data_IF_322525299677
#
_entry.id   IF_322525299677
#
_cell.length_a   1.000
_cell.length_b   1.000
_cell.length_c   1.000
_cell.angle_alpha   90.00
_cell.angle_beta   90.00
_cell.angle_gamma   90.00
#
_symmetry.space_group_name_H-M   'P 1'
#
loop_
_entity.id
_entity.type
_entity.pdbx_description
1 polymer ?
#
# COMPACT_ATOMS: atom_id res chain seq x y z
N UNK A 1 -8.28 21.46 -7.49
CA UNK A 1 -8.26 20.53 -8.68
C UNK A 1 -7.85 19.67 -8.01
N UNK A 2 -9.00 18.24 -7.79
CA UNK A 2 -8.19 16.85 -7.03
C UNK A 2 -8.46 16.20 -8.58
N UNK A 3 -8.04 15.06 -8.50
CA UNK A 3 -7.81 13.65 -9.91
C UNK A 3 -8.11 12.83 -8.82
N UNK A 4 -8.73 11.88 -9.80
CA UNK A 4 -9.33 10.60 -9.72
C UNK A 4 -8.86 9.88 -10.55
N UNK A 5 -7.78 8.78 -9.87
CA UNK A 5 -7.46 7.62 -10.76
C UNK A 5 -8.07 6.06 -10.58
N UNK A 6 -8.38 5.50 -11.52
CA UNK A 6 -8.81 4.02 -11.07
C UNK A 6 -8.00 3.32 -11.35
N UNK A 7 -7.62 1.70 -10.35
CA UNK A 7 -7.43 1.22 -10.49
C UNK A 7 -7.97 -0.12 -10.66
N UNK A 8 -7.59 -1.17 -11.19
CA UNK A 8 -8.00 -2.32 -11.32
C UNK A 8 -8.66 -2.81 -9.88
N UNK A 9 -7.54 -2.87 -9.04
CA UNK A 9 -7.86 -4.00 -7.44
C UNK A 9 -7.59 -2.41 -6.61
N UNK A 10 -8.11 -2.74 -5.52
CA UNK A 10 -7.68 -2.20 -4.16
C UNK A 10 -6.64 -2.70 -3.88
N UNK A 11 -5.91 -2.10 -3.17
CA UNK A 11 -4.33 -2.26 -2.32
C UNK A 11 -4.10 -2.67 -1.20
N UNK A 12 -5.37 -2.15 -0.20
CA UNK A 12 -6.23 -2.86 0.33
C UNK A 12 -6.38 -4.28 0.94
N UNK A 13 -6.88 -4.84 -0.33
CA UNK A 13 -8.04 -5.53 -0.61
C UNK A 13 -7.19 -6.76 -0.98
N UNK A 14 -6.96 -8.06 -0.22
CA UNK A 14 -6.20 -9.06 -1.33
C UNK A 14 -7.45 -9.81 -1.95
N UNK A 15 -7.40 -10.13 -2.82
CA UNK A 15 -8.25 -11.02 -3.53
C UNK A 15 -8.21 -12.69 -3.00
N UNK A 16 -9.17 -13.41 -3.09
CA UNK A 16 -9.17 -14.49 -2.17
C UNK A 16 -8.76 -15.39 -3.40
N UNK A 17 -9.51 -15.45 -4.58
CA UNK A 17 -8.41 -16.80 -5.30
C UNK A 17 -8.29 -16.14 -6.83
N UNK A 18 -7.17 -16.39 -7.82
CA UNK A 18 -6.54 -16.34 -9.04
C UNK A 18 -8.13 -16.77 -9.81
N UNK A 19 -8.43 -15.08 -10.77
CA UNK A 19 -9.81 -15.63 -11.83
C UNK A 19 -9.47 -15.05 -13.23
N UNK A 20 -8.06 -14.35 -13.03
CA UNK A 20 -7.90 -13.40 -14.33
C UNK A 20 -8.06 -14.86 -15.65
N UNK A 21 -8.94 -14.25 -16.87
CA UNK A 21 -8.49 -15.40 -18.32
C UNK A 21 -8.27 -14.26 -19.20
N UNK A 22 -7.79 -15.34 -20.26
CA UNK A 22 -7.48 -14.72 -21.79
C UNK A 22 -8.47 -13.03 -22.27
N UNK A 23 -9.60 -13.08 -21.78
CA UNK A 23 -10.38 -11.85 -22.42
C UNK A 23 -11.06 -11.15 -21.12
N UNK A 24 -10.97 -11.63 -20.12
CA UNK A 24 -11.84 -10.96 -18.65
C UNK A 24 -10.53 -11.00 -17.02
N UNK A 25 -10.98 -9.39 -16.90
CA UNK A 25 -10.17 -9.30 -15.50
C UNK A 25 -11.59 -9.91 -14.61
N UNK A 26 -11.34 -10.03 -13.45
CA UNK A 26 -11.99 -10.05 -12.18
C UNK A 26 -11.85 -9.00 -11.26
N UNK A 27 -13.09 -8.07 -10.88
CA UNK A 27 -13.04 -7.58 -10.18
C UNK A 27 -13.69 -7.65 -8.49
N UNK A 28 -13.17 -7.52 -7.80
CA UNK A 28 -13.95 -7.61 -6.40
C UNK A 28 -14.68 -6.62 -5.85
N UNK A 29 -16.14 -6.79 -5.35
CA UNK A 29 -16.95 -5.90 -4.89
C UNK A 29 -17.18 -6.40 -3.55
N UNK A 30 -18.00 -5.51 -2.60
CA UNK A 30 -18.88 -6.25 -1.73
C UNK A 30 -19.30 -7.07 -1.94
N UNK A 31 -20.08 -7.15 -2.81
CA UNK A 31 -21.03 -7.91 -3.23
C UNK A 31 -20.64 -9.60 -3.92
N UNK A 32 -19.04 -9.55 -3.46
CA UNK A 32 -18.88 -10.73 -4.45
C UNK A 32 -17.82 -10.17 -6.16
N UNK A 33 -17.07 -11.37 -6.79
CA UNK A 33 -16.48 -11.09 -8.23
C UNK A 33 -17.46 -10.87 -8.69
N UNK A 34 -16.78 -9.69 -9.54
CA UNK A 34 -17.93 -9.96 -11.32
C UNK A 34 -16.57 -9.79 -12.14
N UNK A 35 -17.03 -10.79 -12.95
CA UNK A 35 -15.84 -11.06 -14.50
C UNK A 35 -16.25 -10.17 -15.31
N UNK A 36 -15.51 -8.89 -15.57
CA UNK A 36 -15.61 -8.59 -16.88
C UNK A 36 -14.96 -8.05 -17.68
N UNK A 37 -15.72 -8.41 -19.17
CA UNK A 37 -14.76 -8.44 -20.35
C UNK A 37 -13.78 -6.59 -20.71
N UNK A 38 -13.04 -7.34 -21.26
CA UNK A 38 -12.53 -5.75 -21.25
C UNK A 38 -13.34 -4.70 -22.19
N UNK A 39 -13.85 -4.98 -22.98
CA UNK A 39 -15.21 -3.56 -23.29
C UNK A 39 -16.30 -3.49 -22.20
N UNK A 40 -16.30 -4.32 -21.61
CA UNK A 40 -17.26 -4.10 -19.92
C UNK A 40 -16.37 -3.13 -19.11
N UNK A 41 -14.41 -3.30 -19.19
CA UNK A 41 -14.32 -2.67 -17.87
C UNK A 41 -14.09 -0.93 -18.42
N UNK A 42 -13.81 -0.80 -20.15
CA UNK A 42 -13.41 0.21 -20.69
C UNK A 42 -15.40 0.84 -20.84
N UNK A 43 -16.46 0.47 -20.57
CA UNK A 43 -17.35 0.87 -20.74
C UNK A 43 -17.51 1.22 -18.86
N UNK A 44 -17.38 0.78 -17.99
CA UNK A 44 -17.50 1.21 -16.55
C UNK A 44 -16.63 2.69 -16.33
N UNK A 45 -15.42 2.66 -17.15
CA UNK A 45 -14.27 3.36 -17.29
C UNK A 45 -15.01 4.64 -17.98
N UNK A 46 -15.56 4.51 -18.99
CA UNK A 46 -16.36 6.06 -19.54
C UNK A 46 -17.28 6.42 -18.58
N UNK A 47 -18.16 5.73 -18.42
CA UNK A 47 -19.34 5.59 -16.68
C UNK A 47 -18.31 6.59 -16.09
N UNK A 48 -17.76 6.15 -15.39
CA UNK A 48 -16.66 6.84 -14.50
C UNK A 48 -15.84 8.07 -14.20
N UNK A 49 -15.86 8.34 -15.75
CA UNK A 49 -14.79 9.77 -16.37
C UNK A 49 -13.51 9.92 -15.56
N UNK A 50 -12.47 8.95 -14.80
CA UNK A 50 -11.76 9.59 -14.24
C UNK A 50 -10.31 10.88 -15.39
N UNK A 51 -10.02 10.93 -14.25
CA UNK A 51 -8.45 11.70 -14.61
C UNK A 51 -7.47 11.06 -14.93
N UNK A 52 -7.41 9.45 -15.06
CA UNK A 52 -6.74 8.49 -15.42
C UNK A 52 -7.24 6.95 -15.06
N UNK A 53 -6.80 6.00 -15.83
CA UNK A 53 -6.97 5.13 -15.79
C UNK A 53 -5.94 3.69 -15.71
N UNK A 54 -5.72 2.60 -15.28
CA UNK A 54 -4.91 1.35 -14.95
C UNK A 54 -5.43 0.61 -16.02
N UNK A 55 -4.85 0.31 -17.07
CA UNK A 55 -5.00 -1.15 -18.05
C UNK A 55 -5.14 -2.45 -17.62
N UNK A 56 -6.02 -3.02 -17.73
CA UNK A 56 -6.32 -3.89 -16.90
C UNK A 56 -5.54 -5.14 -17.28
N UNK A 57 -4.81 -5.63 -16.01
CA UNK A 57 -3.62 -6.89 -15.96
C UNK A 57 -4.09 -7.45 -14.57
N UNK A 58 -3.48 -8.88 -15.28
CA UNK A 58 -3.50 -10.17 -14.70
C UNK A 58 -2.26 -10.51 -13.82
N UNK A 59 -2.23 -9.93 -12.31
CA UNK A 59 -1.99 -9.60 -11.14
C UNK A 59 -2.00 -10.64 -10.53
N UNK A 60 -2.74 -11.95 -10.56
CA UNK A 60 -3.14 -13.11 -9.64
C UNK A 60 -1.60 -14.25 -9.68
N UNK A 61 -0.50 -13.32 -9.87
CA UNK A 61 0.41 -14.62 -10.01
C UNK A 61 0.73 -14.60 -8.51
N UNK A 62 0.51 -13.88 -7.26
CA UNK A 62 0.89 -13.93 -6.21
C UNK A 62 -0.33 -14.25 -5.42
N UNK A 63 -1.52 -14.79 -5.87
CA UNK A 63 -2.78 -15.51 -5.73
C UNK A 63 -2.60 -17.14 -5.37
N UNK A 64 -1.70 -17.41 -5.78
CA UNK A 64 -1.54 -19.75 -6.28
C UNK A 64 -0.78 -19.59 -4.78
N UNK A 65 -1.00 -20.60 -4.19
CA UNK A 65 -0.46 -21.33 -2.86
C UNK A 65 0.65 -22.13 -3.03
N UNK A 66 1.00 -22.33 -4.62
CA UNK A 66 2.21 -23.06 -4.77
C UNK A 66 3.40 -22.27 -5.60
N UNK A 67 4.50 -22.52 -5.25
CA UNK A 67 5.54 -21.63 -5.92
C UNK A 67 5.59 -21.45 -7.06
N UNK A 68 5.09 -19.85 -7.52
CA UNK A 68 4.84 -19.20 -9.01
C UNK A 68 6.10 -19.51 -10.18
N UNK A 69 5.04 -20.48 -10.64
CA UNK A 69 5.89 -20.93 -11.92
C UNK A 69 6.21 -20.30 -12.84
N UNK A 70 7.67 -20.17 -13.74
CA UNK A 70 7.87 -19.09 -14.95
C UNK A 70 6.84 -19.05 -15.91
N UNK A 71 6.64 -19.97 -15.84
CA UNK A 71 5.16 -20.46 -16.93
C UNK A 71 3.89 -19.54 -16.78
N UNK A 72 3.35 -19.55 -15.38
CA UNK A 72 2.06 -18.76 -14.74
C UNK A 72 2.93 -17.00 -14.95
N UNK A 73 3.87 -16.82 -14.69
CA UNK A 73 4.62 -15.39 -15.08
C UNK A 73 4.61 -14.97 -16.41
N UNK A 74 5.00 -15.93 -17.17
CA UNK A 74 4.96 -15.58 -18.50
C UNK A 74 3.20 -15.62 -19.17
N UNK A 75 2.25 -16.69 -18.76
CA UNK A 75 1.03 -15.90 -19.12
C UNK A 75 0.17 -15.04 -18.36
N UNK A 76 0.77 -14.76 -17.52
CA UNK A 76 0.22 -13.09 -16.71
C UNK A 76 0.54 -11.79 -18.00
N UNK A 77 1.91 -12.25 -18.04
CA UNK A 77 2.76 -11.01 -19.24
C UNK A 77 1.91 -11.08 -20.70
N UNK A 78 1.24 -12.11 -20.98
CA UNK A 78 0.72 -12.41 -22.24
C UNK A 78 -0.42 -11.88 -22.16
N UNK A 79 -0.93 -12.58 -21.13
CA UNK A 79 -3.08 -12.15 -21.03
C UNK A 79 -3.04 -10.61 -20.65
N UNK A 80 -1.73 -10.12 -19.89
CA UNK A 80 -1.89 -8.20 -19.92
C UNK A 80 -1.78 -7.71 -21.08
N UNK A 81 -0.64 -8.54 -21.82
CA UNK A 81 0.10 -7.71 -23.20
C UNK A 81 -1.95 -7.41 -24.37
N UNK A 82 -2.53 -8.46 -24.25
CA UNK A 82 -3.73 -9.13 -24.83
C UNK A 82 -4.85 -7.85 -24.37
N UNK A 83 -5.04 -7.53 -23.20
CA UNK A 83 -5.68 -6.78 -22.70
C UNK A 83 -5.72 -5.50 -22.80
N UNK A 84 -4.15 -4.85 -23.28
CA UNK A 84 -3.96 -3.50 -23.29
C UNK A 84 -4.16 -3.72 -24.92
N UNK A 85 -4.05 -4.11 -26.00
CA UNK A 85 -4.44 -4.55 -27.15
C UNK A 85 -5.79 -4.01 -27.25
N UNK A 86 -6.78 -5.12 -26.58
CA UNK A 86 -8.19 -4.57 -26.81
C UNK A 86 -8.88 -3.06 -26.42
N UNK A 87 -7.82 -2.56 -25.09
CA UNK A 87 -8.10 -1.14 -24.15
C UNK A 87 -7.59 -0.58 -25.75
N UNK A 88 -6.40 -0.88 -26.70
CA UNK A 88 -6.10 0.42 -27.62
C UNK A 88 -7.51 0.27 -29.06
N UNK A 89 -7.46 -0.91 -28.99
CA UNK A 89 -8.55 -1.07 -30.20
C UNK A 89 -9.76 0.08 -29.92
N UNK A 90 -10.27 -0.55 -28.31
CA UNK A 90 -11.54 0.56 -28.33
C UNK A 90 -11.32 2.19 -28.05
N UNK A 91 -9.66 2.56 -27.82
CA UNK A 91 -9.47 3.52 -27.70
C UNK A 91 -9.34 4.23 -28.86
N UNK A 92 -9.03 3.46 -30.14
CA UNK A 92 -8.98 3.73 -31.66
C UNK A 92 -10.65 4.47 -32.49
N UNK A 93 -11.30 3.85 -31.52
CA UNK A 93 -13.02 3.54 -31.71
C UNK A 93 -14.33 4.56 -31.00
N UNK A 94 -13.26 5.10 -29.86
CA UNK A 94 -13.74 6.02 -29.02
C UNK A 94 -13.40 6.80 -28.68
N UNK A 95 -13.34 8.62 -29.07
CA UNK A 95 -12.44 9.86 -28.98
C UNK A 95 -12.99 10.10 -27.18
N UNK A 96 -13.62 9.78 -26.82
CA UNK A 96 -13.63 10.37 -25.00
C UNK A 96 -12.58 9.48 -24.25
N UNK A 97 -12.58 7.84 -24.99
CA UNK A 97 -12.01 6.57 -24.25
C UNK A 97 -10.19 7.64 -24.36
N UNK A 98 -10.06 7.93 -25.33
CA UNK A 98 -8.79 8.41 -25.90
C UNK A 98 -8.20 9.33 -25.37
N UNK A 99 -8.79 10.70 -24.89
CA UNK A 99 -8.40 11.49 -23.97
C UNK A 99 -8.22 11.30 -22.47
N UNK A 100 -8.37 9.88 -22.02
CA UNK A 100 -8.32 9.84 -20.55
C UNK A 100 -7.21 8.99 -20.75
N UNK A 101 -5.85 9.64 -19.46
CA UNK A 101 -4.42 9.12 -19.84
C UNK A 101 -4.90 7.72 -19.15
N UNK A 102 -4.01 7.05 -20.11
CA UNK A 102 -3.61 5.45 -19.76
C UNK A 102 -2.52 5.04 -19.14
N UNK A 103 -2.60 4.71 -17.93
CA UNK A 103 -1.51 3.69 -17.10
C UNK A 103 -1.20 2.69 -17.50
N UNK A 104 -0.02 2.26 -18.02
CA UNK A 104 0.15 0.73 -18.39
C UNK A 104 0.93 -0.04 -17.75
N UNK A 105 -0.12 -1.12 -17.16
CA UNK A 105 0.63 -2.21 -16.14
C UNK A 105 1.55 -3.38 -17.05
N UNK A 106 2.34 -3.32 -16.19
CA UNK A 106 3.51 -4.39 -16.13
C UNK A 106 3.22 -5.20 -15.47
N UNK A 107 2.86 -6.60 -16.15
CA UNK A 107 3.08 -8.18 -15.11
C UNK A 107 4.47 -8.60 -15.44
N UNK A 108 4.07 -10.18 -14.56
CA UNK A 108 5.21 -10.88 -14.47
C UNK A 108 5.94 -11.39 -13.27
N UNK A 109 4.97 -11.37 -12.13
CA UNK A 109 5.42 -11.53 -10.68
C UNK A 109 6.98 -10.91 -10.02
N UNK A 110 7.32 -11.94 -9.46
CA UNK A 110 8.53 -11.75 -9.07
C UNK A 110 9.77 -12.02 -9.60
N UNK A 111 9.98 -12.44 -10.94
CA UNK A 111 10.79 -12.76 -11.84
C UNK A 111 11.27 -11.48 -12.86
N UNK A 112 12.73 -11.11 -12.66
CA UNK A 112 12.79 -10.03 -13.35
C UNK A 112 13.08 -10.16 -14.85
N UNK A 113 13.39 -11.36 -15.10
CA UNK A 113 13.79 -11.86 -16.62
C UNK A 113 12.40 -11.96 -17.56
N UNK A 114 11.14 -12.10 -16.57
CA UNK A 114 10.29 -11.90 -17.39
C UNK A 114 9.32 -10.90 -17.50
N UNK A 115 10.04 -9.79 -16.44
CA UNK A 115 9.58 -8.64 -16.40
C UNK A 115 10.08 -7.77 -17.54
N UNK A 116 11.24 -7.76 -17.69
CA UNK A 116 12.05 -7.34 -18.81
C UNK A 116 11.40 -8.04 -20.28
N UNK A 117 11.34 -8.87 -20.10
CA UNK A 117 10.67 -9.15 -21.34
C UNK A 117 9.72 -8.81 -21.52
N UNK A 118 8.51 -8.72 -20.52
CA UNK A 118 7.10 -7.82 -21.19
C UNK A 118 7.26 -6.20 -20.95
N UNK A 119 8.14 -5.67 -20.59
CA UNK A 119 8.77 -4.40 -20.88
C UNK A 119 8.90 -4.18 -22.50
N UNK A 120 9.94 -4.72 -23.26
CA UNK A 120 10.44 -4.83 -24.40
C UNK A 120 9.24 -5.39 -25.16
N UNK A 121 8.27 -5.88 -24.90
CA UNK A 121 7.03 -6.09 -26.10
C UNK A 121 6.07 -5.66 -25.51
N UNK A 122 5.98 -4.40 -24.77
CA UNK A 122 4.54 -3.42 -24.60
C UNK A 122 4.99 -2.58 -25.39
N UNK A 123 3.96 -2.01 -26.06
CA UNK A 123 4.19 -1.13 -26.84
C UNK A 123 3.81 0.37 -25.76
N UNK A 124 4.48 1.31 -25.32
CA UNK A 124 3.95 2.71 -24.29
C UNK A 124 3.66 3.94 -25.45
N UNK A 125 3.60 3.89 -26.25
CA UNK A 125 3.12 5.07 -27.35
C UNK A 125 2.16 5.90 -26.83
N UNK A 126 0.87 5.32 -26.35
CA UNK A 126 -0.39 5.88 -25.60
C UNK A 126 -0.29 5.77 -24.38
N UNK A 127 0.95 5.47 -23.75
CA UNK A 127 0.91 5.62 -22.20
C UNK A 127 1.32 6.94 -21.63
N UNK A 128 0.77 7.11 -20.73
CA UNK A 128 0.78 8.25 -20.13
C UNK A 128 1.51 8.24 -18.41
N UNK A 129 1.45 6.88 -17.93
CA UNK A 129 2.37 6.42 -16.89
C UNK A 129 2.43 4.98 -16.90
N UNK A 130 3.02 4.11 -15.89
CA UNK A 130 3.66 2.59 -15.52
C UNK A 130 2.77 1.89 -14.49
N UNK A 131 2.27 1.22 -14.33
CA UNK A 131 1.84 0.37 -13.16
C UNK A 131 2.94 -0.64 -12.67
N UNK A 132 3.64 -0.75 -11.71
CA UNK A 132 4.11 -1.78 -11.58
C UNK A 132 3.58 -2.62 -10.56
N UNK A 133 2.59 -3.70 -10.67
CA UNK A 133 1.58 -4.26 -10.59
C UNK A 133 2.07 -5.55 -9.99
N UNK A 134 1.76 -6.65 -9.16
CA UNK A 134 1.48 -8.02 -9.19
C UNK A 134 2.79 -8.18 -8.16
N UNK A 135 3.69 -7.50 -7.28
CA UNK A 135 4.97 -7.29 -6.86
C UNK A 135 3.72 -7.24 -5.34
N UNK A 136 4.47 -8.31 -4.58
CA UNK A 136 3.98 -8.68 -2.83
C UNK A 136 5.30 -8.25 -2.06
N UNK A 137 5.28 -7.65 -1.08
CA UNK A 137 6.16 -7.80 0.30
C UNK A 137 5.37 -8.54 1.45
N UNK A 138 4.54 -9.10 1.09
CA UNK A 138 3.79 -9.82 1.90
C UNK A 138 3.75 -11.51 1.99
N UNK A 139 4.20 -12.42 2.89
CA UNK A 139 4.51 -13.58 2.62
C UNK A 139 3.14 -13.69 1.90
N UNK A 140 2.80 -15.15 0.89
CA UNK A 140 2.00 -15.55 0.44
C UNK A 140 1.37 -16.70 1.17
N UNK A 141 0.46 -16.37 2.71
CA UNK A 141 -0.44 -16.85 3.39
C UNK A 141 -0.85 -16.11 5.01
N UNK A 142 -1.47 -16.20 5.15
CA UNK A 142 -1.85 -16.03 6.60
C UNK A 142 -2.25 -17.50 7.25
N UNK A 143 -2.01 -18.47 6.42
CA UNK A 143 -2.32 -19.35 7.27
C UNK A 143 -1.17 -20.63 6.93
N UNK A 144 0.33 -20.29 6.67
CA UNK A 144 1.52 -21.21 6.53
C UNK A 144 2.10 -20.99 7.75
N UNK A 145 2.32 -21.84 8.75
CA UNK A 145 2.81 -21.94 9.43
C UNK A 145 3.98 -22.06 9.51
N UNK A 146 5.09 -21.22 10.63
CA UNK A 146 6.58 -21.28 10.34
C UNK A 146 7.62 -20.99 9.30
N UNK A 147 7.82 -19.66 8.85
CA UNK A 147 7.79 -19.28 7.61
C UNK A 147 10.03 -19.25 7.07
N UNK A 148 10.43 -19.78 6.24
CA UNK A 148 11.43 -19.36 6.20
C UNK A 148 11.70 -18.37 5.17
N UNK A 149 12.85 -17.27 6.01
CA UNK A 149 13.21 -15.94 5.87
C UNK A 149 12.36 -14.76 4.85
N UNK A 150 11.66 -14.14 5.43
CA UNK A 150 11.06 -12.88 4.91
C UNK A 150 12.31 -11.76 4.53
N UNK A 151 13.29 -12.06 4.75
CA UNK A 151 14.33 -11.05 4.44
C UNK A 151 15.14 -11.58 3.22
N UNK A 152 14.84 -12.30 3.30
CA UNK A 152 15.63 -12.71 1.19
C UNK A 152 14.88 -12.38 0.20
N UNK A 153 13.50 -12.25 0.31
CA UNK A 153 12.90 -11.81 -0.65
C UNK A 153 12.26 -10.35 -0.83
N UNK A 154 11.99 -9.40 0.61
CA UNK A 154 12.14 -8.47 0.57
C UNK A 154 13.54 -7.83 -0.01
N UNK A 155 14.60 -8.00 0.58
CA UNK A 155 16.04 -7.69 0.08
C UNK A 155 16.16 -7.96 -1.99
N UNK A 156 15.82 -8.92 -1.95
CA UNK A 156 15.43 -9.29 -3.60
C UNK A 156 14.83 -7.88 -4.38
N UNK A 157 14.09 -8.08 -3.62
CA UNK A 157 12.43 -6.90 -4.58
C UNK A 157 13.13 -5.56 -4.76
N UNK A 158 13.62 -5.25 -3.06
CA UNK A 158 14.64 -3.91 -3.73
C UNK A 158 15.98 -3.52 -3.53
N UNK A 159 16.31 -4.54 -3.87
CA UNK A 159 18.05 -4.47 -4.10
C UNK A 159 17.62 -4.58 -5.83
N UNK A 160 17.17 -5.93 -6.16
CA UNK A 160 17.42 -6.40 -7.55
C UNK A 160 15.43 -6.42 -8.64
N UNK A 161 15.01 -6.48 -8.06
CA UNK A 161 13.85 -7.02 -8.74
C UNK A 161 13.74 -5.34 -9.37
N UNK A 162 12.75 -4.33 -8.48
CA UNK A 162 12.09 -2.93 -8.61
C UNK A 162 13.99 -2.29 -9.29
N UNK A 163 14.31 -2.11 -8.77
CA UNK A 163 15.42 -1.20 -9.73
C UNK A 163 15.65 -2.17 -11.34
N UNK A 164 15.43 -2.70 -11.32
CA UNK A 164 16.09 -3.82 -12.50
C UNK A 164 14.66 -3.27 -13.98
N UNK A 165 13.69 -3.47 -13.24
CA UNK A 165 12.25 -2.72 -13.65
C UNK A 165 12.53 -1.61 -14.03
N UNK A 166 12.48 -0.62 -12.53
CA UNK A 166 12.50 0.93 -13.30
C UNK A 166 13.84 1.65 -14.52
N UNK A 167 15.03 0.74 -14.64
CA UNK A 167 15.97 0.77 -15.68
C UNK A 167 15.86 0.43 -16.54
N UNK A 168 14.39 -0.43 -17.35
CA UNK A 168 14.34 -0.48 -18.35
C UNK A 168 12.95 -0.10 -18.77
N UNK A 169 12.30 0.61 -18.13
CA UNK A 169 11.25 1.41 -18.26
C UNK A 169 11.29 3.12 -18.95
N UNK A 170 10.22 3.38 -20.02
CA UNK A 170 10.78 4.65 -20.12
C UNK A 170 10.97 5.78 -19.21
N UNK A 171 12.16 6.69 -19.54
CA UNK A 171 12.38 7.30 -17.98
C UNK A 171 11.69 8.85 -18.16
N UNK A 172 10.77 9.14 -19.35
CA UNK A 172 9.68 9.96 -19.43
C UNK A 172 8.35 9.54 -18.50
N UNK A 173 8.12 8.51 -18.79
CA UNK A 173 6.57 7.88 -17.47
C UNK A 173 6.72 7.93 -16.26
N UNK A 174 6.00 8.36 -15.84
CA UNK A 174 5.51 8.42 -14.58
C UNK A 174 5.60 7.05 -13.83
N UNK A 175 6.07 6.13 -12.77
CA UNK A 175 5.96 4.99 -11.82
C UNK A 175 4.98 4.59 -11.54
N UNK A 176 3.99 3.90 -11.20
CA UNK A 176 3.60 3.75 -9.65
C UNK A 176 3.66 2.43 -9.35
N UNK A 177 3.41 2.20 -8.10
CA UNK A 177 3.56 0.93 -7.62
C UNK A 177 2.28 0.69 -6.66
N UNK A 178 1.74 -0.39 -6.42
CA UNK A 178 0.66 -0.76 -5.26
C UNK A 178 1.38 -1.91 -4.62
N UNK A 179 0.64 -1.46 -3.35
CA UNK A 179 0.89 -2.35 -2.44
C UNK A 179 1.99 -2.36 -1.70
N UNK A 180 3.32 -1.68 -1.70
CA UNK A 180 4.24 -0.56 -0.64
C UNK A 180 3.46 0.03 0.03
N UNK A 181 4.04 -0.35 1.28
CA UNK A 181 3.00 0.48 2.14
C UNK A 181 3.91 0.28 3.67
N UNK A 182 4.97 0.00 3.78
CA UNK A 182 6.04 0.39 4.69
C UNK A 182 7.39 1.56 4.26
N UNK A 183 7.23 2.38 5.40
CA UNK A 183 8.05 3.36 5.53
C UNK A 183 9.16 3.20 4.90
N UNK A 184 10.23 2.16 4.90
CA UNK A 184 11.59 1.92 4.81
C UNK A 184 11.35 1.33 3.04
N UNK A 185 10.05 0.55 3.12
CA UNK A 185 9.92 -0.30 1.41
C UNK A 185 9.95 1.40 0.58
N UNK A 186 8.66 2.25 0.71
CA UNK A 186 8.20 3.29 0.23
C UNK A 186 9.79 4.14 -0.19
N UNK A 187 10.47 3.87 0.54
CA UNK A 187 12.17 5.01 0.68
C UNK A 187 12.84 4.31 -0.08
N UNK A 188 12.66 2.38 -0.12
CA UNK A 188 13.53 1.89 -1.38
C UNK A 188 12.78 2.28 -2.82
N UNK A 189 12.24 1.69 -2.56
CA UNK A 189 11.02 2.13 -4.41
C UNK A 189 11.52 3.29 -4.83
N UNK A 190 11.52 4.43 -4.00
CA UNK A 190 11.11 5.64 -4.51
C UNK A 190 13.38 5.98 -5.04
N UNK A 191 13.97 5.89 -3.86
CA UNK A 191 15.33 5.46 -4.23
C UNK A 191 15.63 4.29 -5.75
N UNK A 192 14.99 3.81 -5.94
CA UNK A 192 14.71 2.68 -7.44
C UNK A 192 14.16 3.44 -8.57
N UNK A 193 13.33 4.60 -8.41
CA UNK A 193 12.96 5.21 -9.81
C UNK A 193 11.23 5.11 -9.51
N UNK A 194 10.93 4.84 -8.56
CA UNK A 194 9.60 4.76 -8.52
C UNK A 194 8.77 5.88 -8.27
N UNK A 195 7.82 6.42 -8.66
CA UNK A 195 7.53 8.02 -8.08
C UNK A 195 6.27 8.13 -7.45
N UNK A 196 5.26 6.83 -7.91
CA UNK A 196 3.86 7.31 -6.80
C UNK A 196 3.45 6.08 -6.67
N UNK A 197 2.52 6.34 -5.21
CA UNK A 197 2.59 5.13 -4.52
C UNK A 197 0.87 5.12 -4.19
N UNK A 198 0.52 4.60 -3.55
CA UNK A 198 -0.81 3.92 -3.13
C UNK A 198 -0.99 4.60 -2.01
N UNK A 199 -2.29 4.89 -1.12
CA UNK A 199 -2.51 5.89 0.29
C UNK A 199 -2.70 4.75 1.43
N UNK A 200 -3.06 3.71 1.01
CA UNK A 200 -2.89 2.23 2.24
C UNK A 200 -2.34 2.48 3.46
N UNK A 201 -0.86 2.33 3.86
CA UNK A 201 -0.40 2.88 5.05
C UNK A 201 -1.67 3.45 6.09
N UNK A 202 -1.67 4.69 5.68
CA UNK A 202 -2.19 5.51 7.26
C UNK A 202 -3.86 5.18 6.90
N UNK A 203 -4.79 4.16 5.76
CA UNK A 203 -5.69 3.73 6.13
C UNK A 203 -5.45 2.12 6.57
N UNK A 204 -4.47 1.40 6.86
CA UNK A 204 -4.18 0.42 7.29
C UNK A 204 -4.17 0.67 8.56
N UNK A 205 -3.01 1.52 9.21
CA UNK A 205 -3.32 1.79 10.58
C UNK A 205 -4.27 2.33 11.25
N UNK A 206 -4.88 2.82 10.56
CA UNK A 206 -6.44 3.35 11.50
C UNK A 206 -7.22 2.39 11.33
N UNK A 207 -7.51 1.57 10.34
CA UNK A 207 -8.71 -0.20 10.69
C UNK A 207 -7.90 -0.92 11.77
N UNK A 208 -7.00 -0.40 12.56
CA UNK A 208 -6.05 -1.57 13.05
C UNK A 208 -6.00 -0.63 14.37
N UNK A 209 -6.48 0.83 14.50
CA UNK A 209 -6.50 1.71 15.68
C UNK A 209 -5.24 1.97 16.34
N UNK A 210 -4.51 2.15 14.94
CA UNK A 210 -2.94 2.57 15.36
C UNK A 210 -3.23 3.93 15.25
N UNK A 211 -2.32 4.32 15.96
CA UNK A 211 -1.73 6.68 15.28
C UNK A 211 0.03 6.23 15.06
N UNK A 212 0.55 6.65 14.07
CA UNK A 212 1.49 6.99 14.09
C UNK A 212 2.40 7.71 14.39
N UNK A 213 3.72 7.47 15.21
CA UNK A 213 4.45 8.76 15.59
C UNK A 213 5.25 9.19 14.94
N UNK A 214 5.39 9.90 13.90
CA UNK A 214 6.38 11.07 12.89
C UNK A 214 7.12 11.80 13.60
N UNK A 215 8.49 12.15 14.00
CA UNK A 215 9.57 13.38 14.14
C UNK A 215 9.59 13.83 13.02
N UNK A 216 9.28 13.57 11.65
CA UNK A 216 9.92 14.50 11.01
C UNK A 216 11.48 14.06 10.70
N UNK A 217 11.95 14.21 9.27
CA UNK A 217 13.21 14.07 8.87
C UNK A 217 14.13 15.35 9.40
N UNK A 218 15.42 15.17 10.25
CA UNK A 218 16.39 16.02 10.37
C UNK A 218 17.63 15.51 10.30
N UNK A 219 18.08 16.44 9.03
CA UNK A 219 19.61 16.11 9.11
C UNK A 219 20.43 16.22 9.86
N UNK A 220 20.83 17.27 10.96
CA UNK A 220 21.78 17.06 11.91
C UNK A 220 21.36 16.25 13.56
N UNK A 221 20.26 15.49 13.24
CA UNK A 221 19.86 15.05 14.36
C UNK A 221 20.84 13.87 14.38
N UNK A 222 20.55 13.04 13.70
CA UNK A 222 20.62 11.51 12.92
C UNK A 222 22.20 11.16 13.46
N UNK A 223 23.29 11.77 14.34
CA UNK A 223 24.62 11.32 14.56
C UNK A 223 24.76 11.53 16.06
N UNK A 224 23.61 11.93 16.80
CA UNK A 224 23.46 11.84 18.50
C UNK A 224 22.08 11.82 18.92
N UNK A 225 20.97 10.58 18.54
CA UNK A 225 19.58 10.75 19.37
C UNK A 225 19.14 9.53 19.72
N UNK A 226 20.06 8.73 20.62
CA UNK A 226 19.79 7.61 21.49
C UNK A 226 19.43 8.33 22.53
N UNK A 227 18.92 9.27 22.50
CA UNK A 227 18.70 9.73 24.30
C UNK A 227 17.46 10.57 24.14
N UNK A 228 16.45 10.69 23.35
CA UNK A 228 15.18 11.05 23.34
C UNK A 228 14.13 10.26 23.18
N UNK A 229 13.95 9.82 24.60
CA UNK A 229 12.91 8.38 24.62
C UNK A 229 11.54 8.09 23.83
N UNK A 230 11.66 8.45 22.53
CA UNK A 230 10.53 7.92 21.74
C UNK A 230 10.17 6.12 21.71
N UNK A 231 10.13 5.80 22.86
CA UNK A 231 10.21 4.43 22.96
C UNK A 231 8.89 3.49 22.18
N UNK A 232 8.40 4.36 21.42
CA UNK A 232 7.07 3.63 20.76
C UNK A 232 6.92 4.36 19.21
N UNK A 233 6.95 3.90 18.16
CA UNK A 233 7.35 4.37 16.98
C UNK A 233 5.77 4.55 16.27
N UNK A 234 5.11 4.26 17.44
CA UNK A 234 3.44 3.98 17.23
C UNK A 234 2.87 4.13 18.26
N UNK A 235 1.05 4.27 18.40
CA UNK A 235 0.42 4.00 19.30
C UNK A 235 -0.60 3.83 19.03
N UNK A 236 -1.07 2.25 20.04
CA UNK A 236 -2.39 1.22 19.54
C UNK A 236 -3.63 1.87 20.94
N UNK A 237 -4.68 2.06 19.97
CA UNK A 237 -5.62 2.70 20.69
C UNK A 237 -7.16 1.21 20.72
N UNK A 238 -7.61 1.27 21.65
CA UNK A 238 -7.59 2.16 23.45
C UNK A 238 -5.95 1.59 23.80
N UNK A 239 -5.54 2.93 24.78
CA UNK A 239 -4.00 3.12 25.45
C UNK A 239 -4.11 1.83 26.18
N UNK A 240 -3.27 1.08 26.07
CA UNK A 240 -3.51 -0.29 27.20
C UNK A 240 -2.37 0.17 28.52
N UNK A 241 -2.56 -0.40 29.52
CA UNK A 241 -1.89 -0.08 30.69
C UNK A 241 -2.31 0.05 31.64
N UNK A 242 -1.84 0.12 33.36
CA UNK A 242 -2.98 0.19 34.46
C UNK A 242 -4.25 1.15 34.49
N UNK A 243 -5.13 1.02 35.12
CA UNK A 243 -6.28 1.38 34.83
C UNK A 243 -6.13 2.88 36.28
N UNK A 244 -5.53 3.58 36.02
CA UNK A 244 -4.97 4.78 36.31
C UNK A 244 -5.46 5.83 34.97
N UNK A 245 -6.93 6.68 35.53
CA UNK A 245 -6.97 7.40 34.37
C UNK A 245 -5.75 8.70 34.60
N UNK A 246 -5.39 9.23 36.13
CA UNK A 246 -4.92 10.04 36.50
C UNK A 246 -3.20 10.16 35.31
N UNK A 247 -3.06 9.46 34.61
CA UNK A 247 -1.63 9.02 34.25
C UNK A 247 -2.10 10.15 32.95
N UNK A 248 -1.04 11.40 33.07
CA UNK A 248 -0.63 12.14 32.43
C UNK A 248 -0.97 12.30 30.91
N UNK A 249 -0.40 11.30 30.70
CA UNK A 249 -0.23 10.83 28.86
C UNK A 249 -1.86 10.51 28.33
N UNK A 250 -2.68 10.42 29.18
CA UNK A 250 -3.87 10.19 28.60
C UNK A 250 -4.15 11.87 28.30
N UNK A 251 -3.72 13.08 29.13
CA UNK A 251 -4.16 14.28 28.47
C UNK A 251 -3.21 15.09 27.37
N UNK A 252 -2.34 14.31 27.25
CA UNK A 252 -1.59 14.73 25.85
C UNK A 252 -2.10 14.38 24.56
N UNK A 253 -1.73 15.46 23.52
CA UNK A 253 -2.28 14.58 22.07
C UNK A 253 -1.49 13.67 21.70
N UNK A 254 -1.98 13.07 20.67
CA UNK A 254 -1.74 11.94 19.51
C UNK A 254 0.06 12.42 20.15
N UNK A 255 0.76 12.87 19.41
CA UNK A 255 1.98 13.52 19.48
C UNK A 255 2.31 15.07 19.44
N UNK A 256 2.53 15.55 20.33
CA UNK A 256 2.98 16.83 20.87
C UNK A 256 3.20 17.72 19.82
N UNK A 257 4.15 17.19 19.00
CA UNK A 257 4.68 18.78 17.80
C UNK A 257 3.97 18.54 16.90
N UNK A 258 2.65 17.41 16.75
CA UNK A 258 1.84 17.30 15.48
C UNK A 258 0.82 18.52 15.55
N UNK A 259 0.81 19.04 14.34
CA UNK A 259 -0.35 20.07 13.33
C UNK A 259 -1.69 20.07 12.85
N UNK A 260 -2.24 18.61 13.48
CA UNK A 260 -3.29 17.81 12.61
C UNK A 260 -4.11 18.18 13.43
N UNK A 261 -5.45 18.39 12.89
CA UNK A 261 -6.69 18.45 13.74
C UNK A 261 -7.13 17.62 14.89
N UNK A 262 -6.76 16.32 15.13
CA UNK A 262 -6.88 15.60 16.05
C UNK A 262 -5.60 16.11 17.16
N UNK A 263 -4.67 16.19 16.80
CA UNK A 263 -3.40 16.59 17.66
C UNK A 263 -3.63 17.56 18.32
N UNK A 264 -3.90 18.69 17.82
CA UNK A 264 -4.57 19.91 18.35
C UNK A 264 -6.27 20.29 18.84
N UNK A 265 -6.78 19.63 19.02
CA UNK A 265 -8.36 19.53 19.67
C UNK A 265 -8.12 18.71 20.65
N UNK A 266 -7.52 16.90 20.29
CA UNK A 266 -7.94 16.16 21.32
C UNK A 266 -6.93 15.56 21.97
N UNK A 267 -7.08 14.93 23.12
CA UNK A 267 -5.89 14.03 23.79
C UNK A 267 -6.17 12.78 23.42
N UNK A 268 -4.95 12.01 23.77
CA UNK A 268 -4.80 10.24 23.57
C UNK A 268 -6.34 9.43 24.23
N UNK A 269 -6.45 9.99 25.73
CA UNK A 269 -7.90 9.81 26.58
C UNK A 269 -8.67 9.71 26.02
N UNK A 270 -9.03 10.76 25.10
CA UNK A 270 -10.15 10.95 24.30
C UNK A 270 -10.42 10.35 23.16
N UNK A 271 -9.42 10.16 22.29
CA UNK A 271 -9.18 9.18 21.12
C UNK A 271 -10.06 7.36 21.47
N UNK A 272 -8.77 7.44 22.84
CA UNK A 272 -9.16 6.06 23.37
C UNK A 272 -10.46 5.84 23.68
N UNK A 273 -10.82 6.97 24.51
CA UNK A 273 -12.34 6.94 24.93
C UNK A 273 -13.42 6.65 23.53
N UNK A 274 -12.96 7.01 22.53
CA UNK A 274 -14.01 6.84 21.38
C UNK A 274 -13.41 5.38 20.86
N UNK A 275 -12.54 4.84 20.78
CA UNK A 275 -12.53 3.65 20.72
C UNK A 275 -13.20 2.57 21.64
N UNK A 276 -13.26 2.60 22.58
CA UNK A 276 -14.17 2.07 23.74
C UNK A 276 -15.52 1.91 23.71
N UNK A 277 -15.83 3.32 23.46
CA UNK A 277 -17.24 3.76 23.41
C UNK A 277 -17.86 3.15 21.53
N UNK A 278 -16.87 2.38 20.36
CA UNK A 278 -17.46 1.74 19.69
C UNK A 278 -17.79 3.14 18.84
N UNK A 279 -17.04 4.45 18.88
CA UNK A 279 -18.13 5.89 18.17
C UNK A 279 -16.97 5.92 16.60
N UNK A 280 -17.42 5.77 15.66
CA UNK A 280 -16.84 6.28 14.06
C UNK A 280 -16.04 7.37 14.35
N UNK A 281 -15.40 8.59 15.64
CA UNK A 281 -15.40 9.78 15.36
C UNK A 281 -13.55 9.20 16.25
N UNK A 282 -14.18 7.80 16.61
CA UNK A 282 -12.55 7.31 17.08
C UNK A 282 -11.46 6.98 15.81
N UNK A 283 -11.92 6.35 14.84
CA UNK A 283 -11.60 6.09 13.76
C UNK A 283 -11.11 7.18 12.79
N UNK A 284 -12.06 8.21 12.45
CA UNK A 284 -11.85 9.62 11.72
C UNK A 284 -10.83 10.12 11.98
N UNK A 285 -10.46 10.53 13.66
CA UNK A 285 -9.60 11.09 14.00
C UNK A 285 -8.29 10.80 13.89
N UNK A 286 -7.78 9.72 13.67
CA UNK A 286 -7.37 8.42 13.64
C UNK A 286 -6.69 8.87 12.13
N UNK A 287 -7.56 8.92 11.24
CA UNK A 287 -7.57 8.56 9.49
C UNK A 287 -6.46 10.12 9.71
N UNK A 288 -7.46 11.24 9.85
CA UNK A 288 -6.99 12.81 9.61
C UNK A 288 -5.22 12.68 10.20
N UNK A 289 -5.30 12.26 11.61
CA UNK A 289 -3.69 12.17 11.90
C UNK A 289 -2.55 11.26 10.93
N UNK A 290 -2.73 10.05 10.72
CA UNK A 290 -2.31 8.88 9.76
C UNK A 290 -1.87 9.60 8.39
N UNK A 291 -2.58 10.45 8.59
CA UNK A 291 -2.68 10.88 6.59
C UNK A 291 -1.54 12.28 6.70
N UNK A 292 -2.29 12.66 7.92
CA UNK A 292 -1.40 14.32 7.85
C UNK A 292 0.31 13.70 7.83
N UNK A 293 0.89 12.60 8.68
CA UNK A 293 2.15 12.10 8.77
C UNK A 293 2.50 11.72 7.55
N UNK A 294 1.70 10.44 7.11
CA UNK A 294 2.35 10.64 5.85
C UNK A 294 2.23 11.57 4.61
N UNK A 295 1.85 13.07 4.87
CA UNK A 295 2.33 13.93 4.03
C UNK A 295 3.19 14.30 4.19
N UNK A 296 3.58 14.30 5.71
CA UNK A 296 5.14 14.85 6.28
C UNK A 296 6.12 13.90 5.76
N UNK A 297 6.07 12.34 5.59
CA UNK A 297 6.83 11.74 5.69
C UNK A 297 6.94 11.30 4.02
N UNK A 298 6.17 11.77 3.00
CA UNK A 298 6.20 12.09 1.66
C UNK A 298 6.85 13.40 1.17
N UNK A 299 6.68 14.78 2.05
CA UNK A 299 7.62 15.94 2.10
C UNK A 299 8.87 15.74 2.11
N UNK A 300 9.41 14.96 3.07
CA UNK A 300 10.61 14.86 3.67
C UNK A 300 11.24 13.77 2.63
N UNK A 301 10.61 12.70 2.52
CA UNK A 301 11.12 11.95 1.14
C UNK A 301 11.66 12.87 -0.26
N UNK A 302 10.97 13.72 -0.57
CA UNK A 302 10.88 14.33 -1.69
C UNK A 302 12.27 15.28 -1.70
N UNK A 303 12.64 16.21 0.08
CA UNK A 303 13.41 16.80 0.57
C UNK A 303 14.93 15.95 0.06
N UNK A 304 14.93 14.87 0.49
CA UNK A 304 15.79 13.88 0.53
C UNK A 304 16.42 13.44 -0.63
N UNK A 305 15.43 13.16 -1.49
CA UNK A 305 16.02 12.74 -2.83
C UNK A 305 16.37 14.11 -3.60
N UNK A 306 15.93 15.30 -3.30
CA UNK A 306 16.05 16.42 -3.59
C UNK A 306 17.86 17.12 -3.31
N UNK A 307 18.32 16.57 -1.87
CA UNK A 307 19.21 16.86 -1.55
C UNK A 307 20.31 15.81 -1.18
N UNK A 308 19.99 14.84 -2.29
CA UNK A 308 21.07 13.56 -2.32
C UNK A 308 21.32 12.85 -0.72
N UNK A 309 20.40 13.21 0.04
CA UNK A 309 20.15 12.10 1.28
C UNK A 309 19.67 11.36 0.96
N UNK A 310 19.05 10.80 0.44
CA UNK A 310 17.81 9.52 0.11
C UNK A 310 18.24 7.99 1.10
N UNK A 311 19.77 7.72 1.00
CA UNK A 311 20.02 6.79 1.85
C UNK A 311 20.27 6.99 3.04
N UNK A 312 20.21 8.33 3.57
CA UNK A 312 20.51 8.55 5.07
C UNK A 312 18.36 8.52 5.49
N UNK A 313 18.18 8.76 4.36
CA UNK A 313 16.53 8.78 5.11
C UNK A 313 16.25 7.22 4.89
N UNK A 314 16.35 6.02 3.89
CA UNK A 314 15.77 4.83 3.68
C UNK A 314 16.99 4.60 5.60
N UNK A 315 17.97 4.33 5.99
CA UNK A 315 18.22 4.17 7.25
C UNK A 315 17.28 4.66 8.09
N UNK A 316 16.65 5.96 8.14
CA UNK A 316 16.00 6.58 9.40
C UNK A 316 14.61 5.88 9.20
N UNK A 317 14.38 5.62 7.83
CA UNK A 317 12.81 4.86 7.60
C UNK A 317 12.55 3.69 8.23
N UNK A 318 14.01 3.17 8.39
CA UNK A 318 14.27 1.60 8.92
C UNK A 318 13.49 1.29 10.61
N UNK A 319 13.57 2.61 10.81
CA UNK A 319 13.00 2.74 12.42
C UNK A 319 11.55 3.03 12.75
N UNK A 320 10.64 2.80 11.41
CA UNK A 320 9.42 2.01 11.57
C UNK A 320 8.91 0.89 10.85
N UNK A 321 8.80 0.26 11.85
CA UNK A 321 8.36 -1.76 11.18
C UNK A 321 7.15 -1.65 12.06
N UNK A 322 5.44 -1.71 11.03
CA UNK A 322 4.42 -1.86 11.24
C UNK A 322 4.32 -3.11 11.30
N UNK A 323 3.90 -4.24 12.22
CA UNK A 323 3.73 -5.64 12.28
C UNK A 323 2.84 -5.72 11.30
N UNK A 324 2.82 -6.47 10.44
CA UNK A 324 1.91 -6.94 9.30
C UNK A 324 0.75 -7.73 10.03
N UNK A 325 1.13 -8.32 11.32
CA UNK A 325 -0.23 -9.14 11.96
C UNK A 325 -0.87 -7.96 12.51
N UNK A 326 -0.42 -6.81 12.99
CA UNK A 326 -0.95 -5.92 13.78
C UNK A 326 -2.40 -4.98 12.34
N UNK A 327 -1.65 -4.86 11.17
CA UNK A 327 -2.34 -4.45 10.40
C UNK A 327 -3.40 -5.04 9.57
N UNK A 328 -3.59 -6.23 9.42
CA UNK A 328 -4.54 -7.47 9.07
C UNK A 328 -5.82 -7.16 10.18
N UNK A 329 -5.75 -7.00 11.59
CA UNK A 329 -6.96 -6.67 12.20
C UNK A 329 -7.84 -5.77 12.17
N UNK A 330 -8.81 -5.69 11.28
CA UNK A 330 -10.13 -4.68 11.61
C UNK A 330 -10.76 -4.33 12.89
N UNK A 331 -9.96 -3.37 13.75
CA UNK A 331 -10.71 -3.20 14.88
C UNK A 331 -11.54 -1.42 14.68
N UNK A 332 -12.33 -1.44 13.49
CA UNK A 332 -13.42 -0.51 13.68
C UNK A 332 -14.29 -0.95 14.56
N UNK A 333 -14.86 -2.48 14.13
CA UNK A 333 -15.96 -3.11 13.94
C UNK A 333 -16.20 -4.53 15.15
N UNK A 334 -15.04 -4.62 15.48
CA UNK A 334 -15.51 -5.77 16.50
C UNK A 334 -16.47 -5.93 17.81
N UNK A 335 -17.61 -6.13 16.97
CA UNK A 335 -18.79 -6.57 17.34
C UNK A 335 -19.39 -7.01 16.83
N UNK A 336 -19.72 -8.19 16.03
CA UNK A 336 -21.41 -8.94 15.93
C UNK A 336 -20.90 -9.88 15.69
N UNK A 337 -20.06 -10.81 15.88
CA UNK A 337 -19.82 -12.84 16.45
C UNK A 337 -18.93 -12.70 17.30
N UNK A 338 -19.52 -12.57 18.48
CA UNK A 338 -19.06 -13.15 19.44
C UNK A 338 -20.54 -13.65 20.41
N UNK A 339 -20.82 -15.21 19.74
CA UNK A 339 -21.82 -16.39 20.38
C UNK A 339 -20.73 -16.97 19.64
N UNK A 340 -20.78 -18.18 20.61
CA UNK A 340 -19.85 -19.49 20.33
C UNK A 340 -18.43 -19.78 20.10
N UNK A 341 -17.37 -19.04 21.41
CA UNK A 341 -16.66 -20.53 22.02
C UNK A 341 -16.20 -19.63 23.13
N UNK A 342 -15.66 -19.65 24.63
CA UNK A 342 -15.18 -18.90 25.33
C UNK A 342 -13.48 -19.87 25.75
N UNK A 343 -12.42 -18.72 25.53
CA UNK A 343 -11.64 -19.48 26.06
C UNK A 343 -10.40 -19.86 25.01
N UNK A 344 -9.52 -19.12 24.26
CA UNK A 344 -7.92 -19.01 23.85
C UNK A 344 -7.79 -17.97 23.05
N UNK A 345 -7.27 -16.78 23.58
CA UNK A 345 -5.81 -16.41 23.09
C UNK A 345 -5.35 -15.31 23.24
N UNK A 346 -4.09 -15.56 24.22
CA UNK A 346 -3.55 -14.42 25.33
C UNK A 346 -2.39 -14.06 24.68
N UNK A 347 -2.64 -12.67 24.58
CA UNK A 347 -1.63 -11.70 23.72
C UNK A 347 -0.34 -11.94 24.47
N UNK A 348 0.69 -12.07 23.69
CA UNK A 348 2.10 -12.53 24.67
C UNK A 348 2.77 -10.85 24.88
N UNK A 349 2.71 -10.82 26.42
CA UNK A 349 2.96 -9.68 27.01
C UNK A 349 4.48 -10.10 27.02
N UNK A 350 5.19 -9.14 26.08
CA UNK A 350 6.60 -8.88 25.80
C UNK A 350 7.13 -7.94 26.77
N UNK A 351 8.03 -8.42 27.85
CA UNK A 351 9.03 -7.43 28.85
C UNK A 351 9.81 -6.70 28.08
#
# INVERSE_FOLDING_TARGET
NRAALIFQTDPVDTPPVAAADKSSVPVWATGGRIQLSIEDYVDCVLIARPNGVQAPTDNDTLILPNSISRKRCWNSVMRTARYLETVRECRCKNSDLSKIPLLVSIAGGNDLEIRKQAIKQTDFSQASGVVIDGISTLPNDETAGDFPNTDRDTSYLFSTLIPGICTELPPALPRFITGIWQPKHIALAARAGVDLFDGSLPYRLTRSAVGWIYPGWSSSENKHSSSHDFHSRYLVFPLGGSDDPSDGKYETPIQPECKCFTCTHHSRGYVSHMHIAKEMLGPMLLMIHNSHQCYRFFRDLRHCLASGQIDQFVEFSSLWEFPAKLLSVDRTFESKTANNNPLDDVLPVVY
#
